data_IF_718543211583
#
_entry.id   IF_718543211583
#
_cell.length_a   1.000
_cell.length_b   1.000
_cell.length_c   1.000
_cell.angle_alpha   90.00
_cell.angle_beta   90.00
_cell.angle_gamma   90.00
#
_symmetry.space_group_name_H-M   'P 1'
#
loop_
_entity.id
_entity.type
_entity.pdbx_description
1 polymer ?
#
# COMPACT_ATOMS: atom_id res chain seq x y z
N UNK A 1 15.51 -0.04 -0.61
CA UNK A 1 16.14 1.27 -0.02
C UNK A 1 15.60 1.66 0.91
N UNK A 2 14.40 0.92 1.35
CA UNK A 2 13.18 1.66 2.67
C UNK A 2 13.11 -0.06 3.65
N UNK A 3 12.99 -1.07 2.89
CA UNK A 3 13.36 -2.45 3.36
C UNK A 3 13.81 -3.23 4.65
N UNK A 4 15.03 -2.05 4.81
CA UNK A 4 15.48 -2.29 6.39
C UNK A 4 15.63 -0.85 7.43
N UNK A 5 14.96 -1.51 8.14
CA UNK A 5 14.63 -0.65 9.48
C UNK A 5 15.93 0.32 9.46
N UNK A 6 16.90 -0.12 9.58
CA UNK A 6 18.39 0.75 9.79
C UNK A 6 18.08 2.30 8.33
N UNK A 7 17.64 1.67 7.65
CA UNK A 7 17.33 2.78 5.87
C UNK A 7 16.01 3.65 6.60
N UNK A 8 15.34 3.08 7.14
CA UNK A 8 14.00 3.81 7.48
C UNK A 8 14.57 4.89 8.89
N UNK A 9 15.23 4.29 9.43
CA UNK A 9 15.07 5.56 10.78
C UNK A 9 15.87 5.87 10.48
N UNK A 10 17.14 6.30 9.72
CA UNK A 10 18.16 7.31 8.65
C UNK A 10 17.31 8.66 7.95
N UNK A 11 15.99 7.65 7.83
CA UNK A 11 15.11 8.80 7.02
C UNK A 11 14.21 10.30 8.13
N UNK A 12 14.68 11.28 7.67
CA UNK A 12 13.14 12.31 8.15
C UNK A 12 12.18 11.99 8.24
N UNK A 13 11.39 12.23 8.77
CA UNK A 13 9.81 12.38 9.03
C UNK A 13 9.18 12.54 7.30
N UNK A 14 9.50 13.48 6.74
CA UNK A 14 9.25 14.73 5.71
C UNK A 14 9.66 13.35 4.43
N UNK A 15 10.84 12.76 4.78
CA UNK A 15 11.05 11.83 3.35
C UNK A 15 10.46 10.47 3.36
N UNK A 16 10.31 9.76 4.88
CA UNK A 16 9.39 8.32 5.21
C UNK A 16 8.04 9.03 4.61
N UNK A 17 7.41 9.85 5.21
CA UNK A 17 5.89 10.60 4.16
C UNK A 17 5.75 10.61 3.21
N UNK A 18 6.86 11.18 2.56
CA UNK A 18 6.92 11.55 0.75
C UNK A 18 6.65 10.04 0.20
N UNK A 19 7.49 9.00 0.52
CA UNK A 19 7.98 7.71 0.01
C UNK A 19 6.62 6.50 0.26
N UNK A 20 6.11 6.84 1.19
CA UNK A 20 4.73 5.85 1.72
C UNK A 20 3.88 6.85 0.39
N UNK A 21 3.45 8.10 0.42
CA UNK A 21 2.76 8.13 -0.89
C UNK A 21 3.03 8.21 -2.05
N UNK A 22 4.24 8.07 -2.38
CA UNK A 22 4.84 7.74 -3.79
C UNK A 22 4.72 6.09 -4.21
N UNK A 23 4.87 5.21 -3.10
CA UNK A 23 4.55 4.08 -3.05
C UNK A 23 3.16 3.68 -3.22
N UNK A 24 2.27 4.00 -2.23
CA UNK A 24 0.62 3.89 -2.84
C UNK A 24 0.01 4.65 -4.21
N UNK A 25 0.66 5.54 -4.75
CA UNK A 25 0.42 6.30 -5.83
C UNK A 25 0.74 5.19 -7.00
N UNK A 26 2.02 4.35 -6.95
CA UNK A 26 2.77 3.27 -7.83
C UNK A 26 2.05 2.38 -7.70
N UNK A 27 1.25 1.69 -6.10
CA UNK A 27 0.60 0.87 -6.48
C UNK A 27 -0.93 0.94 -6.88
N UNK A 28 -1.62 1.92 -6.69
CA UNK A 28 -2.73 2.32 -7.59
C UNK A 28 -2.22 1.81 -9.13
N UNK A 29 -1.23 2.86 -9.80
CA UNK A 29 -0.96 3.12 -10.57
C UNK A 29 -0.86 1.40 -11.47
N UNK A 30 -0.21 0.39 -10.61
CA UNK A 30 0.29 -0.91 -11.06
C UNK A 30 -1.07 -1.68 -11.57
N UNK A 31 -2.07 -1.34 -10.53
CA UNK A 31 -3.13 -2.01 -10.56
C UNK A 31 -4.29 -1.67 -11.35
N UNK A 32 -4.10 -0.82 -12.29
CA UNK A 32 -4.68 -0.20 -13.47
C UNK A 32 -3.86 -0.94 -14.60
N UNK A 33 -2.41 -0.53 -14.48
CA UNK A 33 -1.80 -1.40 -15.69
C UNK A 33 -1.91 -2.46 -15.88
N UNK A 34 -1.58 -3.52 -14.86
CA UNK A 34 -1.76 -4.82 -15.23
C UNK A 34 -2.64 -5.68 -15.06
N UNK A 35 -3.21 -6.61 -15.54
CA UNK A 35 -4.46 -6.98 -15.74
C UNK A 35 -4.95 -8.14 -14.77
N UNK A 36 -4.26 -8.23 -13.65
CA UNK A 36 -4.62 -9.31 -13.14
C UNK A 36 -4.15 -8.54 -11.39
N UNK A 37 -3.47 -7.33 -11.85
CA UNK A 37 -3.21 -6.54 -10.75
C UNK A 37 -2.97 -6.78 -9.48
N UNK A 38 -2.86 -5.55 -8.55
CA UNK A 38 -1.63 -5.63 -7.16
C UNK A 38 -2.32 -6.62 -6.20
N UNK A 39 -3.49 -7.13 -6.26
CA UNK A 39 -3.72 -8.05 -4.97
C UNK A 39 -3.70 -9.54 -5.77
N UNK A 40 -3.53 -10.06 -7.12
CA UNK A 40 -3.18 -11.32 -7.23
C UNK A 40 -2.11 -11.95 -6.40
N UNK A 41 -2.08 -13.02 -6.45
CA UNK A 41 -0.90 -14.04 -5.40
C UNK A 41 0.48 -13.35 -6.18
N UNK A 42 0.64 -13.71 -7.53
CA UNK A 42 1.68 -13.61 -8.93
C UNK A 42 2.11 -12.18 -8.42
N UNK A 43 1.15 -11.21 -8.03
CA UNK A 43 1.60 -9.97 -7.93
C UNK A 43 3.55 -10.01 -7.67
N UNK A 44 3.95 -8.98 -7.55
CA UNK A 44 5.50 -8.51 -7.60
C UNK A 44 5.85 -7.71 -6.22
N UNK A 45 4.23 -7.16 -5.24
CA UNK A 45 4.01 -6.21 -4.80
C UNK A 45 3.49 -7.14 -3.60
N UNK A 46 4.11 -7.10 -2.25
CA UNK A 46 3.66 -7.30 -0.98
C UNK A 46 2.33 -6.31 -0.82
N UNK A 47 1.63 -6.46 -1.04
CA UNK A 47 0.29 -5.52 -0.29
C UNK A 47 0.30 -5.76 1.20
N UNK A 48 0.27 -6.80 1.55
CA UNK A 48 0.11 -6.76 3.21
C UNK A 48 1.15 -5.90 4.08
N UNK A 49 2.42 -6.13 3.80
CA UNK A 49 3.52 -5.35 4.29
C UNK A 49 3.31 -3.87 4.42
N UNK A 50 3.04 -3.45 2.54
CA UNK A 50 2.35 -1.74 2.67
C UNK A 50 1.66 -1.62 3.36
N UNK A 51 0.42 -2.26 3.40
CA UNK A 51 -0.85 -1.88 4.21
C UNK A 51 -0.28 -2.06 5.90
N UNK A 52 0.65 -3.04 6.41
CA UNK A 52 1.29 -2.72 7.65
C UNK A 52 1.98 -1.54 7.63
N UNK A 53 3.27 -1.08 7.00
CA UNK A 53 3.79 -0.20 6.96
C UNK A 53 2.85 1.52 7.11
N UNK A 54 1.87 1.49 6.15
CA UNK A 54 1.06 2.41 6.75
C UNK A 54 0.38 2.81 7.88
N UNK A 55 0.33 1.66 8.20
CA UNK A 55 -0.21 1.27 9.81
C UNK A 55 0.79 2.38 11.11
N UNK A 56 1.94 1.56 10.24
CA UNK A 56 2.74 1.86 11.46
C UNK A 56 3.01 3.80 11.19
N UNK A 57 2.53 4.56 10.71
CA UNK A 57 2.64 5.27 10.62
C UNK A 57 1.89 6.21 11.82
N UNK A 58 3.03 7.60 12.49
CA UNK A 58 2.82 8.33 13.20
C UNK A 58 0.84 8.66 13.18
N UNK A 59 0.94 9.54 12.18
CA UNK A 59 -0.40 10.08 11.99
C UNK A 59 -1.31 9.62 11.28
N UNK A 60 -3.05 9.44 12.47
CA UNK A 60 -4.05 8.91 12.22
C UNK A 60 -4.87 9.14 10.73
N UNK A 61 -4.53 9.94 10.63
CA UNK A 61 -5.51 11.00 9.54
C UNK A 61 -4.82 10.74 8.33
N UNK A 62 -3.41 10.68 8.09
CA UNK A 62 -2.31 10.48 6.97
C UNK A 62 -2.71 9.23 6.96
N UNK A 63 -2.65 8.00 7.31
CA UNK A 63 -3.06 6.60 7.49
C UNK A 63 -4.46 5.84 7.19
N UNK A 64 -5.08 6.90 7.35
CA UNK A 64 -6.80 6.86 6.87
C UNK A 64 -6.95 7.00 5.66
N UNK A 65 -6.72 8.54 5.00
CA UNK A 65 -6.67 8.60 3.95
C UNK A 65 -5.54 8.11 2.76
N UNK A 66 -4.50 7.58 3.35
CA UNK A 66 -4.09 6.43 2.11
C UNK A 66 -4.52 5.03 2.20
N UNK A 67 -4.90 4.62 3.01
CA UNK A 67 -5.52 3.49 2.99
C UNK A 67 -7.02 3.25 2.54
N UNK A 68 -7.83 4.73 2.66
CA UNK A 68 -8.99 5.04 1.71
C UNK A 68 -8.91 5.10 0.11
N UNK A 69 -7.31 5.72 -0.29
CA UNK A 69 -7.12 6.20 -1.36
C UNK A 69 -6.51 4.81 -2.26
N UNK A 70 -5.99 3.49 -1.61
CA UNK A 70 -6.23 2.08 -1.76
C UNK A 70 -7.39 1.25 -1.97
N UNK A 71 -8.17 1.37 -1.00
CA UNK A 71 -9.30 1.30 -1.16
C UNK A 71 -10.53 1.44 -1.95
N UNK A 72 -10.36 2.72 -3.07
CA UNK A 72 -11.67 3.31 -3.43
C UNK A 72 -11.34 3.47 -4.62
N UNK A 73 -9.65 3.73 -5.06
CA UNK A 73 -9.16 4.13 -6.32
C UNK A 73 -8.39 2.84 -6.77
N UNK A 74 -8.41 1.35 -6.67
CA UNK A 74 -7.72 0.64 -7.37
C UNK A 74 -9.10 -0.42 -7.87
N UNK A 75 -8.99 -0.57 -8.76
CA UNK A 75 -8.89 -1.53 -9.41
C UNK A 75 -9.56 -3.38 -9.49
N UNK A 76 -8.97 -3.42 -9.03
CA UNK A 76 -8.94 -4.96 -8.37
C UNK A 76 -9.24 -5.54 -7.19
N UNK A 77 -9.30 -4.67 -6.36
CA UNK A 77 -9.41 -4.58 -4.51
C UNK A 77 -10.68 -6.01 -4.64
N UNK A 78 -11.68 -5.23 -5.06
CA UNK A 78 -13.30 -6.13 -5.09
C UNK A 78 -13.31 -7.52 -6.09
N UNK A 79 -12.68 -7.70 -6.24
CA UNK A 79 -12.29 -8.31 -7.69
C UNK A 79 -12.64 -10.13 -7.21
N UNK A 80 -13.71 -11.32 -7.39
CA UNK A 80 -13.98 -12.42 -6.89
C UNK A 80 -12.59 -13.00 -6.79
N UNK A 81 -11.76 -12.87 -7.50
CA UNK A 81 -10.31 -13.68 -7.51
C UNK A 81 -9.20 -12.75 -6.19
N UNK A 82 -9.66 -12.04 -5.74
CA UNK A 82 -8.71 -11.02 -4.28
C UNK A 82 -9.17 -11.79 -3.24
N UNK A 83 -8.40 -12.26 -2.68
CA UNK A 83 -8.44 -13.34 -1.33
C UNK A 83 -9.12 -12.57 -0.38
N UNK A 84 -9.76 -13.13 0.65
CA UNK A 84 -10.44 -12.66 1.74
C UNK A 84 -10.06 -12.01 2.65
N UNK A 85 -9.21 -12.21 3.19
CA UNK A 85 -8.21 -11.82 3.94
C UNK A 85 -7.46 -10.77 3.64
N UNK A 86 -7.09 -10.29 2.14
CA UNK A 86 -6.69 -9.10 1.61
C UNK A 86 -7.36 -7.93 1.83
N UNK A 87 -8.94 -8.41 1.37
CA UNK A 87 -9.70 -6.98 1.86
C UNK A 87 -10.04 -6.60 3.02
N UNK A 88 -9.67 -7.58 3.56
CA UNK A 88 -10.01 -7.76 5.35
C UNK A 88 -8.96 -6.27 5.98
N UNK A 89 -8.16 -6.27 5.25
CA UNK A 89 -7.11 -5.72 5.53
C UNK A 89 -7.23 -4.01 5.97
N UNK A 90 -8.36 -3.49 4.82
CA UNK A 90 -8.51 -2.01 4.71
C UNK A 90 -10.16 -2.05 5.05
N UNK A 91 -10.21 -1.08 6.01
CA UNK A 91 -11.19 -0.35 7.13
C UNK A 91 -12.63 -0.73 5.57
#
# INVERSE_FOLDING_TARGET
MVETEENWERMSEFSRLFTVRVMVGAIILYDHIDNAGVFCRESPIDIRSVVELIKAQPKNDQVESLLNALRYTTKHLNDGSTPKSVRALFP
#
